data_IF_523256742756
#
_entry.id   IF_523256742756
#
_cell.length_a   1.000
_cell.length_b   1.000
_cell.length_c   1.000
_cell.angle_alpha   90.00
_cell.angle_beta   90.00
_cell.angle_gamma   90.00
#
_symmetry.space_group_name_H-M   'P 1'
#
loop_
_entity.id
_entity.type
_entity.pdbx_description
1 polymer ?
#
# COMPACT_ATOMS: atom_id res chain seq x y z
N UNK A 1 4.24 8.01 3.60
CA UNK A 1 3.46 8.51 4.67
C UNK A 1 1.93 7.94 4.84
N UNK A 2 1.19 8.13 6.31
CA UNK A 2 -0.67 7.71 6.81
C UNK A 2 -1.03 9.36 6.10
N UNK A 3 -1.98 9.01 5.87
CA UNK A 3 -3.16 10.18 6.09
C UNK A 3 -4.37 9.57 5.89
N UNK A 4 -5.40 10.73 6.29
CA UNK A 4 -6.96 10.31 6.62
C UNK A 4 -7.90 11.84 5.86
N UNK A 5 -8.52 10.29 4.77
CA UNK A 5 -9.72 11.39 4.01
C UNK A 5 -11.24 10.82 4.20
N UNK A 6 -12.06 11.47 4.67
CA UNK A 6 -13.95 11.02 4.50
C UNK A 6 -13.59 9.47 5.53
N UNK A 7 -12.96 9.88 6.94
CA UNK A 7 -12.67 8.29 7.51
C UNK A 7 -12.05 7.22 7.58
N UNK A 8 -11.59 7.70 6.30
CA UNK A 8 -10.87 6.35 5.89
C UNK A 8 -9.30 6.80 5.95
N UNK A 9 -8.16 5.95 6.31
CA UNK A 9 -6.73 6.05 6.05
C UNK A 9 -6.19 5.09 4.99
N UNK A 10 -5.18 6.05 4.52
CA UNK A 10 -4.61 5.54 3.43
C UNK A 10 -2.77 5.59 3.92
N UNK A 11 -2.59 4.34 3.09
CA UNK A 11 -0.95 4.85 3.13
C UNK A 11 -0.77 5.22 2.06
N UNK A 12 0.81 6.43 1.93
CA UNK A 12 1.07 6.71 0.74
C UNK A 12 2.66 6.90 0.61
N UNK A 13 3.14 6.29 0.01
CA UNK A 13 4.96 5.51 -0.32
C UNK A 13 5.03 6.42 -1.77
N UNK A 14 6.61 7.26 -1.64
CA UNK A 14 7.21 8.24 -3.00
C UNK A 14 8.14 7.32 -3.88
N UNK A 15 8.21 7.15 -4.91
CA UNK A 15 9.04 6.12 -6.07
C UNK A 15 9.65 7.30 -7.05
N UNK A 16 11.09 7.03 -7.04
CA UNK A 16 12.09 7.80 -7.19
C UNK A 16 12.36 7.09 -8.63
N UNK A 17 11.57 5.90 -8.89
CA UNK A 17 12.32 4.71 -9.69
C UNK A 17 12.06 5.27 -11.28
N UNK A 18 13.43 4.88 -11.99
CA UNK A 18 13.13 5.14 -13.47
C UNK A 18 12.78 4.16 -14.26
N UNK A 19 11.80 4.59 -15.23
CA UNK A 19 10.78 3.55 -16.27
C UNK A 19 10.87 4.08 -17.68
N UNK A 20 11.48 5.13 -17.40
CA UNK A 20 11.86 6.01 -19.01
C UNK A 20 12.03 7.15 -18.92
N UNK A 21 12.53 7.96 -19.91
CA UNK A 21 12.29 9.77 -20.13
C UNK A 21 11.22 10.39 -19.65
N UNK A 22 9.89 10.01 -20.25
CA UNK A 22 8.68 10.45 -19.77
C UNK A 22 7.87 10.02 -19.48
N UNK A 23 6.69 10.61 -19.19
CA UNK A 23 5.11 10.12 -18.27
C UNK A 23 4.84 9.11 -18.99
N UNK A 24 5.29 9.02 -20.03
CA UNK A 24 4.67 7.83 -21.33
C UNK A 24 4.75 6.58 -20.61
N UNK A 25 6.31 6.76 -20.14
CA UNK A 25 6.79 5.65 -19.67
C UNK A 25 6.43 5.08 -17.80
N UNK A 26 5.65 5.52 -17.66
CA UNK A 26 5.07 5.23 -15.89
C UNK A 26 3.44 4.76 -16.51
N UNK A 27 3.09 4.24 -17.36
CA UNK A 27 1.68 3.39 -17.21
C UNK A 27 1.73 2.53 -16.35
N UNK A 28 0.33 2.41 -16.11
CA UNK A 28 -0.27 1.37 -15.65
C UNK A 28 0.75 0.01 -15.50
N UNK A 29 0.68 -0.80 -16.86
CA UNK A 29 1.30 -2.27 -17.27
C UNK A 29 3.19 -1.73 -16.61
N UNK A 30 4.03 -0.77 -17.06
CA UNK A 30 5.38 -0.54 -16.47
C UNK A 30 5.59 -0.32 -15.01
N UNK A 31 4.25 0.29 -14.08
CA UNK A 31 4.60 0.68 -12.72
C UNK A 31 3.94 -0.80 -12.43
N UNK A 32 3.06 -1.72 -12.18
CA UNK A 32 2.75 -2.93 -11.92
C UNK A 32 4.35 -3.97 -12.38
N UNK A 33 5.14 -4.03 -13.50
CA UNK A 33 6.12 -4.88 -13.73
C UNK A 33 6.82 -4.09 -12.77
N UNK A 34 7.53 -2.66 -12.27
CA UNK A 34 8.31 -2.46 -11.53
C UNK A 34 8.24 -2.63 -10.23
N UNK A 35 6.62 -2.71 -9.51
CA UNK A 35 5.84 -3.08 -8.71
C UNK A 35 6.59 -4.89 -8.13
N UNK A 36 6.21 -5.54 -9.17
CA UNK A 36 6.90 -6.77 -9.30
C UNK A 36 8.23 -7.39 -8.91
N UNK A 37 8.90 -6.31 -9.82
CA UNK A 37 10.76 -6.83 -9.99
C UNK A 37 11.31 -6.12 -8.48
N UNK A 38 10.54 -5.19 -8.30
CA UNK A 38 10.95 -4.59 -6.92
C UNK A 38 10.25 -5.15 -5.25
N UNK A 39 9.68 -6.39 -5.41
CA UNK A 39 9.11 -6.61 -4.54
C UNK A 39 8.30 -5.75 -3.86
N UNK A 40 7.41 -5.01 -4.22
CA UNK A 40 6.39 -3.74 -3.57
C UNK A 40 5.14 -4.41 -3.60
N UNK A 41 4.94 -5.30 -4.35
CA UNK A 41 3.62 -6.28 -2.99
C UNK A 41 4.20 -6.83 -1.94
N UNK A 42 5.12 -7.08 -1.23
CA UNK A 42 5.33 -7.35 0.21
C UNK A 42 5.31 -6.71 1.15
N UNK A 43 6.00 -5.16 0.57
CA UNK A 43 6.09 -4.08 0.79
C UNK A 43 5.06 -3.80 1.51
N UNK A 44 3.90 -3.62 0.89
CA UNK A 44 2.65 -2.77 1.08
C UNK A 44 1.86 -3.53 1.76
N UNK A 45 1.92 -5.11 1.53
CA UNK A 45 1.42 -6.31 2.51
C UNK A 45 1.71 -5.65 3.99
N UNK A 46 2.97 -5.75 4.22
CA UNK A 46 3.93 -5.30 5.43
C UNK A 46 3.22 -4.32 5.71
N UNK A 47 3.14 -3.01 5.32
CA UNK A 47 2.51 -1.88 5.72
C UNK A 47 1.14 -1.61 6.11
N UNK A 48 0.71 -2.57 4.92
CA UNK A 48 -0.74 -2.58 5.30
C UNK A 48 -1.28 -3.47 7.12
N UNK A 49 -0.63 -4.34 6.79
CA UNK A 49 -0.47 -4.60 8.62
C UNK A 49 -0.33 -4.38 10.06
N UNK A 50 0.74 -3.54 9.28
CA UNK A 50 1.57 -2.81 10.36
C UNK A 50 0.28 -1.67 10.86
N UNK A 51 0.21 -1.21 9.82
CA UNK A 51 -0.84 0.20 9.83
C UNK A 51 -2.59 -0.36 10.22
N UNK A 52 -2.81 -1.61 10.08
CA UNK A 52 -4.41 -2.29 10.48
C UNK A 52 -3.84 -2.59 11.74
N UNK A 53 -2.63 -3.34 12.56
CA UNK A 53 -2.67 -2.92 14.10
C UNK A 53 -2.64 -1.98 14.93
N UNK A 54 -1.86 -0.87 13.97
CA UNK A 54 -1.93 -0.01 14.68
C UNK A 54 -3.33 0.65 15.34
N UNK A 55 -4.19 0.72 13.73
CA UNK A 55 -5.28 1.59 14.03
C UNK A 55 -6.38 0.44 15.13
N UNK A 56 -6.49 -0.99 14.67
CA UNK A 56 -7.22 -1.51 15.66
C UNK A 56 -6.64 -1.26 17.26
N UNK A 57 -5.49 -0.77 17.55
CA UNK A 57 -5.19 -0.29 18.77
C UNK A 57 -5.62 1.11 19.36
N UNK A 58 -5.92 1.80 18.48
CA UNK A 58 -5.89 3.57 18.48
C UNK A 58 -7.37 3.88 18.55
N UNK A 59 -8.47 2.75 17.74
CA UNK A 59 -9.68 2.96 17.22
C UNK A 59 -10.65 2.46 17.95
N UNK A 60 -11.69 3.14 18.79
CA UNK A 60 -12.54 2.06 19.26
C UNK A 60 -13.98 1.36 18.38
N UNK A 61 -13.90 0.01 18.08
CA UNK A 61 -14.67 -0.68 17.14
C UNK A 61 -14.26 -0.32 15.64
N UNK A 62 -12.35 -0.35 15.96
CA UNK A 62 -12.08 -0.43 14.40
C UNK A 62 -12.68 -1.50 13.80
N UNK A 63 -12.63 -0.88 12.28
CA UNK A 63 -13.26 -2.07 11.13
C UNK A 63 -12.10 -1.99 9.61
N UNK A 64 -11.84 -2.89 9.22
CA UNK A 64 -10.74 -2.90 7.97
C UNK A 64 -11.57 -1.84 7.15
N UNK A 65 -12.44 -2.47 7.06
CA UNK A 65 -13.47 -2.47 5.73
C UNK A 65 -14.17 -0.86 5.60
N UNK A 66 -14.16 -0.50 6.77
CA UNK A 66 -14.79 0.99 6.56
C UNK A 66 -13.30 2.00 7.35
N UNK A 67 -12.74 1.32 7.36
CA UNK A 67 -10.96 2.31 8.32
C UNK A 67 -10.14 2.29 7.20
N UNK A 68 -9.96 1.20 6.49
CA UNK A 68 -9.01 1.06 5.59
C UNK A 68 -9.31 1.62 4.34
N UNK A 69 -8.61 2.24 3.35
CA UNK A 69 -8.92 2.90 2.21
C UNK A 69 -7.78 2.50 1.35
N UNK A 70 -6.67 2.66 1.39
CA UNK A 70 -5.65 1.40 0.50
C UNK A 70 -4.41 2.16 0.63
N UNK A 71 -3.83 1.62 -0.12
CA UNK A 71 -2.66 2.00 -0.68
C UNK A 71 -2.14 2.46 -2.10
N UNK A 72 -1.12 3.87 -2.16
CA UNK A 72 -1.02 4.73 -3.34
C UNK A 72 0.59 4.46 -3.71
N UNK A 73 1.21 4.52 -4.49
CA UNK A 73 2.27 4.73 -4.31
C UNK A 73 2.61 5.46 -5.91
N UNK A 74 3.50 6.18 -5.53
CA UNK A 74 3.75 7.65 -6.14
C UNK A 74 5.03 7.47 -6.96
N UNK A 75 4.87 7.35 -8.44
CA UNK A 75 6.67 6.88 -9.26
C UNK A 75 6.53 8.67 -9.61
N UNK A 76 7.08 9.36 -8.86
CA UNK A 76 7.14 11.00 -9.16
C UNK A 76 7.98 11.38 -10.29
N UNK A 77 8.56 10.51 -11.12
CA UNK A 77 9.10 11.02 -12.52
C UNK A 77 7.72 10.69 -13.46
N UNK A 78 6.54 10.43 -13.30
CA UNK A 78 5.77 9.96 -14.07
C UNK A 78 4.47 10.49 -13.92
N UNK A 79 4.54 11.41 -13.32
CA UNK A 79 2.98 12.25 -12.51
C UNK A 79 3.57 13.76 -13.67
N UNK A 80 2.16 13.43 -14.34
CA UNK A 80 2.09 14.44 -15.28
C UNK A 80 0.26 15.12 -15.30
N UNK A 81 -0.04 16.25 -15.40
CA UNK A 81 -1.14 16.99 -15.70
C UNK A 81 -2.22 16.58 -16.85
N UNK A 82 -1.59 16.20 -17.62
CA UNK A 82 -2.33 15.89 -18.99
C UNK A 82 -2.54 14.37 -18.93
N UNK A 83 -1.77 13.49 -17.84
CA UNK A 83 -2.08 12.38 -17.64
C UNK A 83 -2.35 11.77 -16.68
N UNK A 84 -3.33 12.26 -15.49
CA UNK A 84 -3.63 11.75 -14.22
C UNK A 84 -3.45 10.57 -13.92
N UNK A 85 -3.64 9.10 -14.57
CA UNK A 85 -3.34 8.01 -14.37
C UNK A 85 -2.01 7.40 -14.60
N UNK A 86 -1.11 8.42 -15.05
CA UNK A 86 0.21 7.92 -14.95
C UNK A 86 0.68 8.50 -13.62
N UNK A 87 2.13 7.67 -13.23
CA UNK A 87 3.00 8.14 -12.43
C UNK A 87 2.00 7.46 -10.49
N UNK A 88 1.06 7.53 -10.75
CA UNK A 88 0.15 6.32 -9.72
C UNK A 88 -0.57 5.19 -10.01
N UNK A 89 0.12 4.22 -9.01
CA UNK A 89 -0.23 2.96 -8.47
C UNK A 89 -0.67 3.22 -7.39
N UNK A 90 -2.47 2.59 -7.33
CA UNK A 90 -2.82 2.45 -6.30
C UNK A 90 -3.60 1.01 -5.94
N UNK A 91 -3.88 0.67 -5.00
CA UNK A 91 -4.24 -0.99 -4.48
C UNK A 91 -4.68 -1.26 -3.30
N UNK A 92 -5.23 -1.91 -2.67
CA UNK A 92 -5.77 -1.93 -1.60
C UNK A 92 -5.99 -4.07 -1.36
N UNK A 93 -5.15 -3.71 -0.12
CA UNK A 93 -4.63 -5.75 0.03
C UNK A 93 -6.12 -6.22 0.66
N UNK A 94 -5.96 -6.98 0.22
CA UNK A 94 -7.77 -8.50 0.81
C UNK A 94 -7.55 -7.85 2.12
N UNK A 95 -8.41 -7.89 2.53
CA UNK A 95 -8.70 -7.77 4.23
C UNK A 95 -8.37 -9.36 4.48
N UNK A 96 -8.46 -10.52 4.18
CA UNK A 96 -8.81 -11.81 4.77
C UNK A 96 -7.18 -12.29 4.49
N UNK A 97 -6.47 -11.72 4.02
CA UNK A 97 -5.05 -11.73 3.69
C UNK A 97 -4.60 -11.13 4.70
N UNK A 98 -5.03 -9.75 5.47
CA UNK A 98 -4.25 -9.28 6.43
C UNK A 98 -4.36 -9.72 7.37
N UNK A 99 -5.70 -10.62 7.92
CA UNK A 99 -6.18 -11.28 8.81
C UNK A 99 -5.30 -12.65 9.09
N UNK A 100 -5.24 -13.53 7.80
CA UNK A 100 -4.58 -14.97 8.06
C UNK A 100 -3.13 -13.99 8.06
N UNK A 101 -1.94 -13.21 7.63
CA UNK A 101 -0.75 -12.58 8.06
C UNK A 101 -0.58 -12.09 9.18
N UNK A 102 -1.69 -11.12 10.08
CA UNK A 102 -1.63 -11.19 11.80
C UNK A 102 -1.84 -12.36 12.64
N UNK A 103 -2.75 -13.40 12.04
CA UNK A 103 -2.44 -14.39 12.86
C UNK A 103 -1.25 -15.32 12.44
N UNK A 104 -0.92 -15.08 11.62
CA UNK A 104 0.61 -15.64 11.00
C UNK A 104 1.95 -15.28 11.81
N UNK A 105 1.35 -14.02 12.44
CA UNK A 105 2.89 -13.14 12.93
C UNK A 105 2.78 -13.40 14.31
N UNK A 106 1.24 -13.55 14.75
CA UNK A 106 0.94 -14.10 16.69
C UNK A 106 1.44 -15.36 16.72
N UNK A 107 1.84 -16.33 15.84
CA UNK A 107 1.58 -17.72 16.69
C UNK A 107 3.09 -17.76 16.57
N UNK A 108 4.02 -17.64 15.68
CA UNK A 108 5.11 -17.12 15.95
C UNK A 108 5.76 -16.64 16.85
N UNK A 109 4.93 -15.99 17.66
CA UNK A 109 5.70 -15.30 19.09
C UNK A 109 5.16 -16.37 20.07
N UNK A 110 4.55 -17.25 20.09
CA UNK A 110 3.95 -18.07 21.11
C UNK A 110 5.15 -19.78 20.84
N UNK A 111 5.38 -19.88 19.83
CA UNK A 111 6.67 -20.96 19.78
C UNK A 111 8.09 -20.48 19.90
N UNK A 112 8.52 -19.11 20.10
CA UNK A 112 9.91 -18.87 20.95
C UNK A 112 9.72 -18.53 22.19
N UNK A 113 8.18 -18.93 23.07
CA UNK A 113 7.85 -18.18 24.72
C UNK A 113 8.02 -19.13 25.09
#
# INVERSE_FOLDING_TARGET
LVFRHEGRYYLLDYKSNWLGEDSSAYTQQAMAAAMQAHRYDLQYQLYTLALHRYLRHRIADYDYERHFGGVIYLFLRGVDKEHPQQGIYATRPNAGLIDLMDEMFASMTLEEA
#
